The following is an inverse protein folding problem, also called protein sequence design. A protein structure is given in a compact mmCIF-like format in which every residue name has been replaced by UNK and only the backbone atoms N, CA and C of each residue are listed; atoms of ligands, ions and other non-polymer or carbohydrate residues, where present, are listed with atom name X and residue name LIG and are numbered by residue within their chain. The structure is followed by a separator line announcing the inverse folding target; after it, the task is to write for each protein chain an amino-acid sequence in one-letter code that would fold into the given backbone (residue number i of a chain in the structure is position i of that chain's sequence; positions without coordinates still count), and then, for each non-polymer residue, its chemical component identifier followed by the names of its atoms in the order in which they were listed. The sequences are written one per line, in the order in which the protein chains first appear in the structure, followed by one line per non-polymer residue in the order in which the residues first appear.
data_IF_778712383744
#
_entry.id   IF_778712383744
#
_cell.length_a   1.000
_cell.length_b   1.000
_cell.length_c   1.000
_cell.angle_alpha   90.00
_cell.angle_beta   90.00
_cell.angle_gamma   90.00
#
_symmetry.space_group_name_H-M   'P 1'
#
loop_
_entity.id
_entity.type
_entity.pdbx_description
1 polymer ?
#
# COMPACT_ATOMS: atom_id res chain seq x y z
N UNK A 1 7.46 20.76 -24.27
CA UNK A 1 7.81 19.89 -23.18
C UNK A 1 8.15 20.44 -21.79
N UNK A 2 7.18 20.82 -20.95
CA UNK A 2 7.30 21.03 -19.49
C UNK A 2 7.84 20.17 -18.65
N UNK A 3 8.96 20.53 -18.16
CA UNK A 3 9.30 19.33 -17.15
C UNK A 3 9.18 19.18 -16.40
N UNK A 4 8.58 17.81 -16.07
CA UNK A 4 7.68 17.29 -14.77
C UNK A 4 8.53 17.33 -13.68
N UNK A 5 8.64 18.14 -12.80
CA UNK A 5 9.79 18.25 -11.60
C UNK A 5 9.07 16.96 -11.03
N UNK A 6 10.08 16.45 -10.73
CA UNK A 6 9.70 14.97 -10.04
C UNK A 6 9.51 15.01 -8.61
N UNK A 7 8.36 14.81 -8.42
CA UNK A 7 7.74 15.23 -6.52
C UNK A 7 8.49 14.59 -5.80
N UNK A 8 9.91 15.10 -5.33
CA UNK A 8 10.25 14.11 -4.44
C UNK A 8 9.68 14.17 -2.93
N UNK A 9 9.04 13.20 -2.24
CA UNK A 9 8.66 12.85 -1.08
C UNK A 9 9.50 13.25 -0.25
N UNK A 10 8.89 14.07 0.52
CA UNK A 10 10.18 14.83 1.18
C UNK A 10 10.14 14.12 2.64
N UNK A 11 9.94 12.76 3.12
CA UNK A 11 9.87 11.97 3.82
C UNK A 11 11.10 10.66 4.06
N UNK A 12 12.37 10.97 4.97
CA UNK A 12 12.68 10.05 5.79
C UNK A 12 12.86 8.43 5.49
N UNK A 13 13.00 7.63 4.80
CA UNK A 13 12.77 6.05 4.58
C UNK A 13 13.70 5.16 5.40
N UNK A 14 14.04 4.46 5.87
CA UNK A 14 14.30 3.57 6.27
C UNK A 14 13.76 2.09 5.30
N UNK A 15 14.48 1.40 4.22
CA UNK A 15 14.03 0.32 3.40
C UNK A 15 15.10 -0.89 3.80
N UNK A 16 14.43 -1.82 4.41
CA UNK A 16 14.69 -3.09 4.30
C UNK A 16 14.38 -3.84 3.38
N UNK A 17 15.37 -4.74 3.08
CA UNK A 17 15.03 -5.33 1.48
C UNK A 17 15.06 -7.24 1.81
N UNK A 18 14.47 -7.73 0.68
CA UNK A 18 14.31 -8.85 0.91
C UNK A 18 15.99 -10.04 0.24
N UNK A 19 15.66 -11.12 0.26
CA UNK A 19 16.82 -11.60 -0.41
C UNK A 19 17.26 -11.55 -2.01
N UNK A 20 16.56 -10.90 -2.34
CA UNK A 20 16.36 -11.23 -4.17
C UNK A 20 16.67 -9.29 -4.25
N UNK A 21 16.59 -8.70 -3.37
CA UNK A 21 17.05 -7.07 -3.31
C UNK A 21 18.15 -6.76 -2.62
N UNK A 22 18.71 -7.41 -1.91
CA UNK A 22 19.84 -7.85 -1.15
C UNK A 22 20.91 -8.10 -2.45
N UNK A 23 20.40 -9.42 -3.25
CA UNK A 23 21.68 -10.14 -4.09
C UNK A 23 21.37 -9.08 -5.43
N UNK A 24 20.75 -8.15 -5.77
CA UNK A 24 20.16 -7.24 -6.62
C UNK A 24 21.38 -5.99 -6.38
N UNK A 25 21.13 -5.66 -5.17
CA UNK A 25 21.95 -3.87 -4.42
C UNK A 25 23.33 -4.36 -4.54
N UNK A 26 24.05 -6.28 -4.34
CA UNK A 26 25.26 -5.95 -3.81
C UNK A 26 26.05 -6.44 -5.36
N UNK A 27 25.61 -7.10 -6.56
CA UNK A 27 25.67 -7.49 -7.96
C UNK A 27 25.76 -5.55 -8.28
N UNK A 28 25.36 -4.64 -8.10
CA UNK A 28 25.16 -3.64 -8.40
C UNK A 28 26.72 -3.11 -7.66
N UNK A 29 27.20 -3.21 -7.14
CA UNK A 29 28.02 -2.67 -5.58
C UNK A 29 27.57 -1.21 -5.22
N UNK A 30 26.50 -1.77 -4.55
CA UNK A 30 25.92 -0.87 -3.49
C UNK A 30 25.89 -1.60 -1.95
N UNK A 31 26.82 -0.54 -1.42
CA UNK A 31 26.77 -1.10 0.13
C UNK A 31 25.13 -1.18 0.97
N UNK A 32 25.09 -2.37 1.68
CA UNK A 32 24.03 -2.08 2.45
C UNK A 32 24.32 -2.22 3.81
N UNK A 33 23.66 -1.13 4.92
CA UNK A 33 23.18 -0.93 6.13
C UNK A 33 23.05 -1.98 6.72
N UNK A 34 23.05 -2.45 7.53
CA UNK A 34 22.86 -3.91 9.08
C UNK A 34 22.00 -2.78 9.24
N UNK A 35 20.55 -2.75 9.90
CA UNK A 35 19.59 -1.88 10.20
C UNK A 35 19.04 -2.74 11.66
N UNK A 36 18.80 -2.22 12.85
CA UNK A 36 17.56 -3.04 13.74
C UNK A 36 16.31 -2.23 13.91
N UNK A 37 15.51 -3.38 13.53
CA UNK A 37 14.34 -2.64 13.27
C UNK A 37 13.34 -2.31 14.47
N UNK A 38 12.32 -1.84 14.70
CA UNK A 38 11.68 -1.71 15.88
C UNK A 38 11.15 -3.18 16.31
N UNK A 39 10.78 -3.98 16.06
CA UNK A 39 10.62 -5.43 16.63
C UNK A 39 11.88 -6.02 16.94
N UNK A 40 13.00 -5.32 17.02
CA UNK A 40 14.84 -6.14 17.15
C UNK A 40 14.45 -7.10 16.45
N UNK A 41 13.88 -7.18 14.87
CA UNK A 41 14.42 -8.04 13.78
C UNK A 41 15.69 -7.12 12.87
N UNK A 42 16.58 -8.00 12.89
CA UNK A 42 17.82 -7.33 12.24
C UNK A 42 17.64 -7.01 10.39
N UNK A 43 17.02 -6.77 10.02
CA UNK A 43 17.40 -6.25 8.08
C UNK A 43 18.72 -5.95 7.85
N UNK A 44 19.25 -5.81 6.54
CA UNK A 44 20.10 -5.08 5.53
C UNK A 44 19.14 -4.43 4.66
N UNK A 45 19.58 -3.32 4.05
CA UNK A 45 18.47 -1.85 3.74
C UNK A 45 19.57 -0.90 3.54
N UNK A 46 18.95 0.32 3.57
CA UNK A 46 19.25 1.65 3.37
C UNK A 46 18.25 2.71 4.11
N UNK A 47 19.20 3.42 4.25
CA UNK A 47 18.01 4.67 4.79
C UNK A 47 18.48 5.98 3.69
N UNK A 48 16.90 6.58 3.50
CA UNK A 48 17.05 7.91 2.68
C UNK A 48 16.56 8.97 3.39
N UNK A 49 16.76 10.22 3.13
CA UNK A 49 16.36 11.17 2.91
C UNK A 49 15.03 11.59 2.87
N UNK A 50 14.76 11.36 1.35
CA UNK A 50 13.85 11.88 0.72
C UNK A 50 13.83 11.14 -0.50
N UNK A 51 13.05 10.83 -1.57
CA UNK A 51 12.38 9.72 -2.54
C UNK A 51 11.61 10.32 -3.37
N UNK A 52 11.93 9.66 -4.81
CA UNK A 52 10.91 9.91 -5.63
C UNK A 52 10.71 8.29 -5.52
N UNK A 53 8.96 9.12 -5.71
CA UNK A 53 8.03 7.88 -5.46
C UNK A 53 7.30 6.94 -6.73
N UNK A 54 8.25 6.87 -7.83
CA UNK A 54 7.99 5.83 -8.88
C UNK A 54 9.62 5.00 -8.50
N UNK A 55 10.46 5.35 -7.93
CA UNK A 55 11.55 4.54 -7.62
C UNK A 55 11.51 3.60 -6.20
N UNK A 56 10.76 4.48 -5.27
CA UNK A 56 10.34 3.14 -4.55
C UNK A 56 9.10 2.29 -5.07
N UNK A 57 7.95 2.83 -5.54
CA UNK A 57 7.48 1.69 -6.09
C UNK A 57 7.69 0.69 -7.20
N UNK A 58 8.72 0.86 -7.69
CA UNK A 58 9.28 0.04 -9.12
C UNK A 58 9.79 -0.71 -8.08
N UNK A 59 10.72 -0.83 -7.15
CA UNK A 59 11.34 -1.56 -5.75
C UNK A 59 10.43 -2.27 -5.21
N UNK A 60 9.59 -2.13 -5.07
CA UNK A 60 7.72 -2.98 -4.32
C UNK A 60 7.90 -3.81 -5.68
N UNK A 61 7.14 -3.42 -6.63
CA UNK A 61 6.79 -4.43 -7.62
C UNK A 61 7.93 -5.52 -7.76
N UNK A 62 9.15 -5.25 -8.26
CA UNK A 62 10.00 -5.86 -8.07
C UNK A 62 10.36 -6.55 -7.11
N UNK A 63 10.10 -6.69 -6.14
CA UNK A 63 9.76 -7.54 -4.77
C UNK A 63 11.19 -7.15 -3.96
N UNK A 64 12.16 -6.33 -3.87
CA UNK A 64 13.19 -5.82 -3.85
C UNK A 64 13.09 -5.62 -2.11
N UNK A 65 11.55 -4.85 -1.44
CA UNK A 65 11.63 -4.36 -0.26
C UNK A 65 10.50 -4.88 1.04
N UNK A 66 11.01 -5.64 1.65
CA UNK A 66 10.46 -6.38 3.00
C UNK A 66 9.56 -5.37 3.71
N UNK A 67 10.24 -4.25 4.16
CA UNK A 67 9.86 -3.58 5.00
C UNK A 67 10.10 -1.84 4.40
N UNK A 68 8.97 -0.86 5.16
CA UNK A 68 9.69 0.66 4.95
C UNK A 68 9.09 0.90 6.54
N UNK A 69 10.41 1.76 6.86
CA UNK A 69 10.00 2.35 8.62
C UNK A 69 10.05 4.07 8.37
N UNK A 70 9.46 4.71 9.10
CA UNK A 70 9.68 6.41 9.16
C UNK A 70 9.61 6.31 10.87
N UNK A 71 10.49 6.58 11.21
CA UNK A 71 11.09 7.11 12.37
C UNK A 71 10.58 8.68 12.88
N UNK A 72 9.96 8.94 13.36
CA UNK A 72 9.72 10.92 14.17
C UNK A 72 9.31 10.60 15.48
N UNK A 73 9.30 12.14 15.74
CA UNK A 73 8.97 12.17 17.14
C UNK A 73 7.07 12.74 17.14
N UNK A 74 7.04 13.75 15.53
CA UNK A 74 5.87 13.86 15.08
C UNK A 74 5.63 13.72 13.80
N UNK A 75 4.16 13.51 13.45
CA UNK A 75 3.56 12.30 12.35
C UNK A 75 2.93 13.61 11.72
N UNK A 76 2.47 14.44 12.60
CA UNK A 76 1.35 15.58 12.11
C UNK A 76 1.85 16.42 11.02
N UNK A 77 3.79 16.65 11.29
CA UNK A 77 4.46 17.53 10.40
C UNK A 77 4.84 16.77 8.29
N UNK A 78 4.34 15.91 8.63
CA UNK A 78 4.54 14.90 7.48
C UNK A 78 3.16 13.84 6.60
N UNK A 79 1.86 14.85 7.65
CA UNK A 79 0.22 14.01 7.13
C UNK A 79 0.35 13.87 5.88
N UNK A 80 0.74 14.40 4.61
CA UNK A 80 0.46 14.46 3.57
C UNK A 80 1.50 13.43 2.97
N UNK A 81 2.44 13.66 2.99
CA UNK A 81 3.61 12.48 2.84
C UNK A 81 3.87 10.97 3.50
N UNK A 82 2.97 10.92 4.84
CA UNK A 82 2.37 9.46 5.29
C UNK A 82 1.80 8.68 4.50
N UNK A 83 0.35 9.77 4.18
CA UNK A 83 -0.24 9.27 3.56
C UNK A 83 0.21 8.96 2.02
N UNK A 84 0.55 9.41 1.47
CA UNK A 84 1.00 9.42 0.08
C UNK A 84 1.93 8.00 0.14
N UNK A 85 2.90 8.39 0.92
CA UNK A 85 3.80 6.71 0.79
C UNK A 85 2.74 5.77 1.36
N UNK A 86 1.80 5.70 2.40
CA UNK A 86 0.55 4.54 2.54
C UNK A 86 0.11 4.11 1.21
N UNK A 87 -0.40 4.82 0.50
CA UNK A 87 -1.05 4.77 -0.72
C UNK A 87 -0.34 4.25 -2.04
N UNK A 88 1.33 4.45 -1.75
CA UNK A 88 2.14 4.50 -2.97
C UNK A 88 2.43 2.80 -2.45
N UNK A 89 2.85 2.60 -1.50
CA UNK A 89 3.10 1.27 -0.89
C UNK A 89 1.67 -0.18 -1.26
N UNK A 90 0.93 0.35 -1.32
CA UNK A 90 -0.41 -0.44 -1.20
C UNK A 90 -0.54 -0.83 -2.89
N UNK A 91 -0.49 0.25 -3.71
CA UNK A 91 -0.44 0.46 -5.01
C UNK A 91 0.66 -0.36 -5.79
N UNK A 92 1.36 -0.24 -5.21
CA UNK A 92 3.14 -1.33 -5.08
C UNK A 92 2.22 -2.57 -5.05
N UNK A 93 2.41 -2.84 -4.01
CA UNK A 93 1.61 -4.13 -4.18
C UNK A 93 0.49 -4.35 -4.96
N UNK A 94 -0.72 -3.55 -5.12
CA UNK A 94 -1.63 -4.32 -6.02
C UNK A 94 -0.82 -4.63 -7.22
N UNK A 95 -0.30 -3.65 -8.50
CA UNK A 95 0.56 -3.70 -9.45
C UNK A 95 1.02 -4.90 -9.45
N UNK A 96 2.10 -5.27 -8.79
CA UNK A 96 2.73 -6.55 -8.40
C UNK A 96 1.38 -8.27 -8.71
N UNK A 97 0.42 -7.80 -7.56
CA UNK A 97 -0.40 -8.82 -8.06
C UNK A 97 -1.45 -8.55 -9.37
N UNK A 98 -1.37 -7.36 -9.40
CA UNK A 98 -2.37 -7.66 -10.66
C UNK A 98 -1.69 -7.60 -12.04
N UNK A 99 -0.45 -7.83 -11.83
CA UNK A 99 0.68 -8.29 -13.42
C UNK A 99 0.67 -10.20 -13.35
N UNK A 100 0.58 -10.34 -12.07
CA UNK A 100 0.56 -11.84 -11.67
C UNK A 100 -0.57 -12.82 -12.24
N UNK A 101 -1.69 -12.04 -11.55
CA UNK A 101 -2.97 -12.12 -12.22
C UNK A 101 -3.44 -12.51 -13.25
N UNK A 102 -2.78 -11.27 -14.60
CA UNK A 102 -2.68 -11.48 -15.49
C UNK A 102 -1.93 -12.26 -16.33
N UNK A 103 -1.06 -12.66 -16.08
CA UNK A 103 0.30 -14.04 -16.47
C UNK A 103 -0.63 -15.00 -15.87
N UNK A 104 -1.20 -15.53 -14.67
CA UNK A 104 -1.63 -16.39 -14.36
C UNK A 104 -2.94 -17.13 -15.52
N UNK A 105 -3.67 -16.16 -15.73
CA UNK A 105 -5.02 -16.03 -16.36
C UNK A 105 -4.78 -16.52 -17.77
N UNK A 106 -3.67 -15.78 -18.44
CA UNK A 106 -3.35 -16.18 -19.88
C UNK A 106 -2.21 -17.52 -19.85
N UNK A 107 -1.70 -18.08 -19.31
CA UNK A 107 -1.03 -19.50 -18.66
C UNK A 107 -1.81 -20.39 -18.86
N UNK A 108 -2.88 -20.20 -18.11
CA UNK A 108 -3.98 -20.92 -17.64
C UNK A 108 -5.13 -21.57 -18.73
N UNK A 109 -4.52 -20.45 -19.99
CA UNK A 109 -5.75 -20.45 -20.86
C UNK A 109 -5.81 -21.94 -21.75
N UNK A 110 -7.29 -22.19 -22.39
CA UNK A 110 -7.16 -23.14 -23.52
C UNK A 110 -6.56 -22.52 -24.44
N UNK A 111 -6.21 -21.22 -25.15
CA UNK A 111 -5.30 -21.03 -26.18
C UNK A 111 -3.67 -21.42 -25.75
N UNK A 112 -3.19 -21.09 -24.80
CA UNK A 112 -1.87 -21.56 -24.29
C UNK A 112 -1.67 -23.01 -24.23
N UNK A 113 -2.71 -23.80 -24.00
CA UNK A 113 -2.85 -25.18 -23.78
C UNK A 113 -2.43 -25.99 -25.24
N UNK A 114 -3.55 -24.96 -26.04
CA UNK A 114 -3.81 -25.42 -27.84
C UNK A 114 -2.29 -24.95 -27.94
N UNK A 115 -1.73 -24.42 -27.98
CA UNK A 115 -0.78 -23.12 -28.76
C UNK A 115 0.61 -24.33 -28.50
N UNK A 116 0.66 -24.43 -27.07
CA UNK A 116 1.68 -25.48 -26.89
C UNK A 116 1.84 -26.64 -27.55
N UNK A 117 0.85 -27.53 -27.55
CA UNK A 117 0.24 -28.68 -28.55
C UNK A 117 1.31 -28.94 -30.09
N UNK A 118 0.52 -27.40 -30.64
CA UNK A 118 0.89 -26.94 -31.59
C UNK A 118 2.13 -26.96 -32.08
N UNK A 119 2.97 -26.09 -30.97
CA UNK A 119 3.96 -25.31 -31.49
C UNK A 119 4.82 -26.16 -30.07
N UNK A 120 5.59 -27.25 -30.19
CA UNK A 120 6.26 -27.52 -28.90
C UNK A 120 7.68 -27.17 -28.98
N UNK A 121 8.20 -26.23 -29.74
CA UNK A 121 9.60 -26.04 -30.06
C UNK A 121 9.12 -24.40 -29.65
N UNK A 122 8.16 -23.39 -29.62
CA UNK A 122 7.83 -22.02 -28.75
C UNK A 122 6.40 -22.17 -28.00
N UNK A 123 7.24 -22.82 -26.93
CA UNK A 123 6.25 -23.23 -25.45
C UNK A 123 6.15 -21.72 -25.20
N UNK A 124 4.68 -21.21 -24.55
CA UNK A 124 4.47 -20.21 -24.10
C UNK A 124 4.03 -20.85 -22.05
N UNK A 125 4.93 -21.15 -21.14
CA UNK A 125 4.91 -21.12 -19.92
C UNK A 125 5.53 -19.60 -19.33
N UNK A 126 5.60 -20.56 -18.09
CA UNK A 126 6.26 -19.17 -16.91
C UNK A 126 8.10 -19.18 -17.11
N UNK A 127 8.55 -19.91 -17.36
CA UNK A 127 9.97 -19.61 -17.99
C UNK A 127 9.83 -18.39 -19.19
N UNK A 128 8.93 -18.79 -19.90
CA UNK A 128 8.92 -17.72 -21.12
C UNK A 128 9.08 -16.20 -20.50
N UNK A 129 8.30 -15.97 -19.16
CA UNK A 129 7.71 -14.81 -19.03
C UNK A 129 9.10 -13.89 -18.62
N UNK A 130 10.04 -14.91 -18.31
CA UNK A 130 10.93 -14.43 -17.95
C UNK A 130 12.30 -14.40 -18.98
N UNK A 131 12.79 -14.85 -19.61
CA UNK A 131 13.21 -14.79 -20.92
C UNK A 131 12.87 -13.79 -22.38
N UNK A 132 11.68 -13.98 -22.10
CA UNK A 132 11.02 -12.86 -23.09
C UNK A 132 11.77 -11.35 -23.05
N UNK A 133 12.72 -11.09 -24.17
CA UNK A 133 13.42 -9.85 -24.39
C UNK A 133 12.92 -9.14 -24.89
N UNK A 134 11.73 -7.86 -23.92
CA UNK A 134 11.28 -6.89 -24.27
C UNK A 134 11.70 -5.48 -25.32
N UNK A 135 12.68 -5.50 -25.12
CA UNK A 135 13.84 -4.35 -26.29
C UNK A 135 13.92 -4.85 -27.28
N UNK A 136 13.99 -6.56 -27.84
CA UNK A 136 14.20 -6.23 -29.51
C UNK A 136 13.02 -6.83 -30.66
N UNK A 137 12.38 -7.52 -29.90
CA UNK A 137 11.26 -8.82 -30.97
C UNK A 137 10.28 -7.89 -30.90
N UNK A 138 9.62 -7.87 -29.37
CA UNK A 138 8.07 -7.01 -29.35
C UNK A 138 7.92 -5.82 -30.06
N UNK A 139 8.50 -4.72 -30.11
CA UNK A 139 8.53 -3.64 -30.76
C UNK A 139 8.96 -3.54 -32.34
N UNK A 140 9.14 -4.51 -32.76
CA UNK A 140 9.19 -4.56 -34.13
C UNK A 140 7.90 -5.24 -34.75
N UNK A 141 7.02 -6.47 -34.26
CA UNK A 141 6.55 -7.00 -34.14
C UNK A 141 4.93 -6.72 -34.30
N UNK A 142 4.97 -6.08 -32.62
CA UNK A 142 3.73 -5.79 -32.33
C UNK A 142 3.48 -4.44 -31.42
N UNK A 143 4.48 -3.25 -31.73
CA UNK A 143 4.62 -1.90 -31.07
C UNK A 143 3.25 -1.44 -31.84
N UNK A 144 3.21 -1.59 -32.91
CA UNK A 144 1.76 -0.77 -33.63
C UNK A 144 0.63 -1.27 -32.56
N UNK A 145 0.37 -3.11 -32.39
CA UNK A 145 -1.04 -3.41 -31.98
C UNK A 145 -0.90 -3.29 -30.04
N UNK A 146 -0.03 -3.01 -29.63
CA UNK A 146 0.33 -2.56 -28.30
C UNK A 146 -0.65 -1.11 -27.84
N UNK A 147 -0.61 -0.16 -28.34
CA UNK A 147 -1.48 0.56 -27.72
C UNK A 147 -3.01 0.65 -28.25
N UNK A 148 -3.17 -0.03 -29.39
CA UNK A 148 -4.40 -0.36 -29.32
C UNK A 148 -5.29 -1.26 -28.72
N UNK A 149 -4.51 -2.86 -27.72
CA UNK A 149 -5.03 -3.36 -26.96
C UNK A 149 -5.25 -2.50 -25.46
N UNK A 150 -4.08 -1.59 -25.41
CA UNK A 150 -4.05 -0.71 -23.96
C UNK A 150 -5.46 0.31 -24.05
N UNK A 151 -5.51 0.66 -25.10
CA UNK A 151 -7.00 1.35 -25.29
C UNK A 151 -8.58 0.52 -24.92
N UNK A 152 -8.82 0.01 -25.45
CA UNK A 152 -9.41 -0.88 -25.73
C UNK A 152 -9.72 -1.79 -24.59
N UNK A 153 -8.50 -2.60 -23.66
CA UNK A 153 -8.80 -3.11 -22.23
C UNK A 153 -9.08 -1.87 -21.34
N UNK A 154 -8.59 -0.65 -21.32
CA UNK A 154 -9.04 -0.06 -20.62
C UNK A 154 -10.57 0.69 -20.97
N UNK A 155 -10.39 0.93 -22.16
CA UNK A 155 -12.28 1.34 -22.62
C UNK A 155 -13.21 -0.07 -21.83
N UNK A 156 -13.14 -1.23 -22.00
CA UNK A 156 -13.57 -2.11 -21.73
C UNK A 156 -13.86 -2.34 -20.26
N UNK A 157 -12.91 -2.13 -19.31
CA UNK A 157 -12.90 -1.51 -17.73
C UNK A 157 -13.50 -0.75 -16.91
N UNK A 158 -13.32 0.72 -18.08
CA UNK A 158 -14.24 1.47 -17.73
C UNK A 158 -15.89 1.60 -18.15
N UNK A 159 -16.06 1.07 -18.66
CA UNK A 159 -17.84 0.43 -19.32
C UNK A 159 -17.83 -0.03 -18.60
N UNK A 160 -18.08 -1.21 -18.00
CA UNK A 160 -18.13 -2.28 -16.61
C UNK A 160 -17.74 -1.24 -15.06
N UNK A 161 -17.04 -0.14 -15.01
CA UNK A 161 -17.05 0.23 -13.69
C UNK A 161 -18.03 1.74 -14.16
N UNK A 162 -18.31 2.39 -14.80
CA UNK A 162 -19.56 2.91 -15.03
C UNK A 162 -20.98 2.37 -14.71
N UNK A 163 -21.06 1.29 -14.93
CA UNK A 163 -22.54 0.71 -14.88
C UNK A 163 -22.76 0.51 -12.90
N UNK A 164 -21.10 1.11 -12.17
CA UNK A 164 -21.21 1.24 -10.28
C UNK A 164 -21.45 2.14 -9.92
N UNK A 165 -22.06 2.33 -9.08
CA UNK A 165 -22.07 3.54 -7.70
C UNK A 165 -20.73 4.33 -7.51
N UNK A 166 -19.89 4.43 -8.64
CA UNK A 166 -18.60 5.19 -8.49
C UNK A 166 -19.11 6.75 -8.59
N UNK A 167 -18.66 7.62 -7.89
CA UNK A 167 -18.43 8.96 -8.26
C UNK A 167 -17.97 9.99 -9.03
N UNK A 168 -18.86 10.43 -9.93
CA UNK A 168 -18.16 11.04 -11.14
C UNK A 168 -16.68 12.13 -10.85
N UNK A 169 -16.72 12.59 -10.04
CA UNK A 169 -15.56 13.13 -9.46
C UNK A 169 -14.06 12.38 -9.42
N UNK A 170 -14.29 11.15 -8.84
CA UNK A 170 -13.40 9.77 -9.04
C UNK A 170 -12.72 9.44 -10.24
N UNK A 171 -13.43 9.56 -11.46
CA UNK A 171 -13.54 9.18 -12.35
C UNK A 171 -11.49 9.65 -13.15
N UNK A 172 -11.64 10.86 -13.45
CA UNK A 172 -10.00 11.19 -13.79
C UNK A 172 -9.16 10.35 -13.17
N UNK A 173 -9.00 10.30 -12.11
CA UNK A 173 -8.19 9.76 -11.02
C UNK A 173 -7.92 7.84 -11.65
N UNK A 174 -9.11 7.78 -11.33
CA UNK A 174 -9.50 5.91 -12.09
C UNK A 174 -8.87 5.68 -13.45
N UNK A 175 -9.12 6.66 -14.05
CA UNK A 175 -8.49 6.56 -15.35
C UNK A 175 -7.40 6.82 -14.89
N UNK A 176 -6.28 7.53 -14.79
CA UNK A 176 -5.13 7.51 -14.30
C UNK A 176 -4.69 6.33 -13.94
N UNK A 177 -5.28 5.83 -12.95
CA UNK A 177 -4.88 4.50 -12.27
C UNK A 177 -5.44 3.45 -13.29
N UNK A 178 -5.95 2.77 -14.08
CA UNK A 178 -6.49 2.25 -15.02
C UNK A 178 -4.81 2.14 -15.55
N UNK A 179 -4.60 2.91 -16.41
CA UNK A 179 -3.61 3.10 -17.47
C UNK A 179 -2.34 2.34 -16.49
N UNK A 180 -1.93 3.44 -15.23
CA UNK A 180 -0.90 2.43 -14.62
C UNK A 180 -0.80 0.83 -13.90
N UNK A 181 -1.67 0.49 -13.96
CA UNK A 181 -1.89 -0.47 -14.13
C UNK A 181 -1.28 -1.48 -15.20
N UNK A 182 -2.06 -0.94 -16.34
CA UNK A 182 -1.93 -1.57 -17.40
C UNK A 182 -0.32 -1.32 -18.23
N UNK A 183 0.44 -0.29 -17.31
CA UNK A 183 2.19 0.02 -17.66
C UNK A 183 2.63 -0.72 -16.77
N UNK A 184 1.85 -2.01 -15.79
CA UNK A 184 2.64 -3.10 -15.60
C UNK A 184 2.38 -4.22 -15.70
N UNK A 185 1.93 -4.36 -16.87
CA UNK A 185 1.51 -5.82 -17.78
C UNK A 185 2.87 -6.12 -18.60
N UNK A 186 3.25 -7.69 -17.97
CA UNK A 186 4.50 -8.19 -18.51
C UNK A 186 4.55 -8.44 -20.40
N UNK A 187 5.50 -7.58 -20.84
CA UNK A 187 5.48 -7.75 -22.45
C UNK A 187 4.94 -9.12 -23.17
N UNK A 188 5.53 -10.00 -22.27
CA UNK A 188 5.37 -11.22 -22.59
C UNK A 188 3.43 -11.56 -23.17
N UNK A 189 2.96 -10.69 -22.22
CA UNK A 189 1.28 -10.85 -22.68
C UNK A 189 0.70 -10.48 -23.44
N UNK A 190 1.66 -9.46 -23.66
CA UNK A 190 1.09 -8.90 -25.29
C UNK A 190 1.43 -9.44 -26.44
N UNK A 191 2.91 -9.82 -26.44
CA UNK A 191 2.66 -10.80 -27.18
C UNK A 191 1.76 -12.41 -27.72
N UNK A 192 1.31 -12.78 -26.47
CA UNK A 192 0.22 -14.06 -25.94
C UNK A 192 -0.96 -13.17 -26.71
N UNK A 193 -1.16 -12.07 -26.47
CA UNK A 193 -2.29 -11.46 -27.64
C UNK A 193 -2.48 -11.19 -28.93
N UNK A 194 -1.76 -10.78 -29.03
CA UNK A 194 -1.02 -10.63 -30.60
C UNK A 194 -0.71 -11.91 -31.58
N UNK A 195 -0.50 -13.32 -30.72
CA UNK A 195 -0.11 -14.43 -31.68
C UNK A 195 -1.99 -14.88 -31.55
N UNK A 196 -2.53 -14.74 -30.27
CA UNK A 196 -4.11 -15.26 -29.99
C UNK A 196 -4.85 -14.34 -31.42
N UNK A 197 -4.87 -13.26 -31.43
CA UNK A 197 -5.91 -12.62 -32.54
C UNK A 197 -6.39 -13.51 -33.79
N UNK A 198 -6.22 -14.39 -34.33
CA UNK A 198 -6.33 -15.14 -35.57
C UNK A 198 -7.41 -16.71 -34.84
N UNK A 199 -7.56 -16.66 -33.39
CA UNK A 199 -7.91 -17.63 -32.53
C UNK A 199 -9.70 -17.32 -32.20
N UNK A 200 -10.13 -18.13 -31.84
CA UNK A 200 -11.76 -18.51 -31.18
C UNK A 200 -11.62 -17.72 -29.77
N UNK A 201 -10.40 -18.05 -29.37
CA UNK A 201 -9.82 -17.82 -27.37
C UNK A 201 -9.80 -16.47 -27.47
N UNK A 202 -9.55 -15.53 -28.51
CA UNK A 202 -9.03 -14.09 -28.40
C UNK A 202 -9.75 -13.55 -27.67
N UNK A 203 -11.03 -12.96 -27.97
CA UNK A 203 -11.61 -12.34 -26.96
C UNK A 203 -11.95 -13.19 -25.67
N UNK A 204 -11.74 -14.20 -25.07
CA UNK A 204 -11.81 -14.64 -23.75
C UNK A 204 -10.81 -14.44 -22.96
N UNK A 205 -9.77 -13.97 -23.87
CA UNK A 205 -7.77 -13.80 -22.82
C UNK A 205 -8.42 -12.52 -23.20
N UNK A 206 -9.06 -11.60 -24.17
CA UNK A 206 -9.31 -10.22 -23.68
C UNK A 206 -10.11 -9.69 -22.88
N UNK A 207 -11.24 -10.32 -22.57
CA UNK A 207 -12.29 -10.09 -21.67
C UNK A 207 -11.17 -10.41 -20.34
N UNK A 208 -10.69 -11.46 -20.44
CA UNK A 208 -9.80 -11.81 -18.52
C UNK A 208 -9.18 -10.96 -18.42
N UNK A 209 -8.18 -9.88 -19.50
CA UNK A 209 -7.51 -8.79 -18.78
C UNK A 209 -8.49 -7.97 -18.27
N UNK A 210 -9.55 -7.19 -19.02
CA UNK A 210 -10.69 -5.95 -19.05
C UNK A 210 -11.62 -6.61 -17.33
N UNK A 211 -11.96 -7.92 -16.99
CA UNK A 211 -12.47 -7.84 -15.51
C UNK A 211 -11.26 -8.23 -14.71
N UNK A 212 -9.90 -8.34 -14.97
CA UNK A 212 -9.10 -8.12 -13.86
C UNK A 212 -8.50 -6.62 -13.71
N UNK A 213 -8.39 -5.81 -14.42
CA UNK A 213 -7.99 -4.67 -14.62
C UNK A 213 -9.47 -3.98 -13.84
N UNK A 214 -10.78 -4.34 -14.07
CA UNK A 214 -11.81 -3.50 -13.29
C UNK A 214 -11.60 -4.07 -11.90
N UNK A 215 -11.44 -5.39 -11.70
CA UNK A 215 -11.30 -5.62 -10.00
C UNK A 215 -10.24 -4.87 -9.60
N UNK A 216 -9.26 -4.89 -10.14
CA UNK A 216 -7.97 -4.23 -9.28
C UNK A 216 -8.07 -2.60 -9.14
N UNK A 217 -8.88 -1.89 -10.05
CA UNK A 217 -9.22 -0.29 -10.31
C UNK A 217 -10.38 -0.48 -9.07
N UNK A 218 -11.33 -1.24 -8.80
CA UNK A 218 -12.28 -1.07 -7.42
C UNK A 218 -11.57 -1.02 -6.46
N UNK A 219 -10.33 -1.68 -6.50
CA UNK A 219 -10.05 -1.64 -4.56
C UNK A 219 -9.70 -0.45 -4.14
N UNK A 220 -9.22 0.78 -4.99
CA UNK A 220 -8.89 2.15 -4.80
C UNK A 220 -9.42 2.53 -3.24
N UNK A 221 -10.25 2.49 -3.19
CA UNK A 221 -11.33 3.24 -2.07
C UNK A 221 -10.35 2.84 -0.66
N UNK A 222 -9.94 1.20 -0.67
CA UNK A 222 -9.16 0.83 -0.04
C UNK A 222 -7.71 1.39 0.18
N UNK A 223 -7.33 1.64 -0.50
CA UNK A 223 -5.71 2.73 -0.21
C UNK A 223 -6.29 3.85 0.43
N UNK A 224 -7.31 4.30 -0.04
CA UNK A 224 -7.77 5.72 0.64
C UNK A 224 -8.04 5.59 2.04
N UNK A 225 -8.63 4.91 2.17
CA UNK A 225 -9.11 4.50 3.89
C UNK A 225 -8.13 3.62 4.18
N UNK A 226 -7.53 2.97 3.96
CA UNK A 226 -5.96 2.44 4.67
C UNK A 226 -5.26 3.87 5.20
N UNK A 227 -4.81 5.24 4.10
CA UNK A 227 -3.96 6.29 4.75
C UNK A 227 -4.24 6.94 5.39
N UNK A 228 -5.93 7.33 5.50
CA UNK A 228 -6.16 7.25 6.77
C UNK A 228 -6.43 7.18 7.98
N UNK A 229 -6.58 5.90 7.87
CA UNK A 229 -6.11 4.72 9.15
C UNK A 229 -4.72 5.35 9.66
N UNK A 230 -3.79 4.93 9.02
CA UNK A 230 -2.02 5.36 9.72
C UNK A 230 -2.30 6.52 9.75
N UNK A 231 -2.80 7.48 9.16
CA UNK A 231 -2.50 8.88 9.53
C UNK A 231 -3.34 9.24 11.08
N UNK A 232 -4.70 8.60 11.00
CA UNK A 232 -5.27 8.50 12.55
C UNK A 232 -4.58 8.17 13.46
N UNK A 233 -4.11 6.92 13.24
CA UNK A 233 -3.57 5.93 14.50
C UNK A 233 -2.08 6.78 14.69
N UNK A 234 -1.43 7.13 14.00
CA UNK A 234 0.09 7.94 14.30
C UNK A 234 -0.34 8.91 14.81
N UNK A 235 -1.71 9.80 14.52
CA UNK A 235 -1.72 11.16 15.47
C UNK A 235 -2.07 10.37 16.71
N UNK A 236 -3.09 9.98 16.76
CA UNK A 236 -3.30 9.47 18.20
C UNK A 236 -2.21 8.71 19.19
N UNK A 237 -1.01 8.04 18.31
CA UNK A 237 -0.11 7.53 19.19
C UNK A 237 1.14 8.82 19.48
N UNK A 238 0.80 9.79 18.77
CA UNK A 238 1.77 11.27 18.80
C UNK A 238 1.24 11.83 20.49
N UNK A 239 -0.56 12.36 19.85
CA UNK A 239 -0.91 12.73 21.35
C UNK A 239 -0.91 12.08 22.27
N UNK A 240 -1.25 10.88 22.66
CA UNK A 240 -0.48 9.80 23.41
C UNK A 240 0.73 9.75 24.13
N UNK A 241 1.78 10.45 23.42
CA UNK A 241 3.05 10.24 23.62
C UNK A 241 3.49 11.99 24.14
N UNK A 242 3.17 12.46 23.76
CA UNK A 242 2.74 14.09 24.12
C UNK A 242 2.25 14.55 25.07
N UNK A 243 1.05 13.40 25.65
CA UNK A 243 -0.16 13.58 26.91
C UNK A 243 1.16 13.12 28.17
N UNK A 244 1.39 12.18 28.40
CA UNK A 244 2.68 11.01 28.93
C UNK A 244 3.77 12.27 29.60
N UNK A 245 4.33 13.13 28.62
CA UNK A 245 5.33 13.67 28.80
C UNK A 245 5.22 15.42 29.42
N UNK A 246 3.58 15.72 28.87
CA UNK A 246 3.27 16.64 29.89
C UNK A 246 3.02 16.36 31.03
N UNK A 247 2.38 15.30 31.46
CA UNK A 247 2.45 13.98 32.89
C UNK A 247 3.53 14.60 33.21
N UNK A 248 4.31 14.28 33.17
CA UNK A 248 5.95 13.85 33.75
C UNK A 248 6.61 15.36 33.61
N UNK A 249 6.61 16.33 33.07
CA UNK A 249 7.24 17.74 33.08
C UNK A 249 6.22 18.56 34.40
N UNK A 250 4.86 18.76 33.89
CA UNK A 250 3.72 19.78 34.95
C UNK A 250 3.14 18.70 35.93
N UNK A 251 2.78 17.50 35.82
CA UNK A 251 2.51 16.78 37.02
C UNK A 251 1.29 16.78 37.47
N UNK A 252 0.48 16.90 36.30
CA UNK A 252 -0.93 16.79 36.16
C UNK A 252 -1.40 18.56 36.54
N UNK A 253 -0.42 19.42 36.87
CA UNK A 253 -1.25 20.83 36.96
C UNK A 253 -1.51 21.76 35.92
N UNK A 254 -1.53 21.34 34.61
CA UNK A 254 -1.95 21.47 33.44
C UNK A 254 -2.89 21.01 32.50
N UNK A 255 -3.73 21.47 31.92
CA UNK A 255 -4.48 21.19 31.40
C UNK A 255 -3.80 20.59 29.77
N UNK A 256 -4.21 19.63 29.34
CA UNK A 256 -3.73 19.07 28.33
C UNK A 256 -4.25 19.57 27.33
N UNK A 257 -5.47 20.16 26.94
CA UNK A 257 -5.92 20.40 25.83
C UNK A 257 -5.17 22.02 25.96
N UNK A 258 -4.94 22.78 26.66
CA UNK A 258 -4.39 24.50 26.99
C UNK A 258 -3.08 24.05 26.41
N UNK A 259 -2.16 23.03 26.24
CA UNK A 259 -1.02 22.63 26.44
C UNK A 259 -0.73 22.39 24.52
N UNK A 260 -1.84 21.75 23.87
CA UNK A 260 -2.08 21.10 22.50
C UNK A 260 -2.75 22.45 21.87
N UNK A 261 -2.87 23.30 22.03
CA UNK A 261 -3.04 24.84 21.17
C UNK A 261 -2.26 25.27 21.45
N UNK A 262 -1.47 25.59 22.26
CA UNK A 262 0.12 26.09 22.67
C UNK A 262 0.80 25.53 21.71
N UNK A 263 1.52 26.04 20.17
CA UNK A 263 2.03 25.74 19.24
C UNK A 263 3.27 26.01 19.76
N UNK A 264 4.03 27.08 20.84
CA UNK A 264 5.18 26.88 21.21
C UNK A 264 5.31 26.03 22.17
N UNK A 265 4.44 26.08 22.95
CA UNK A 265 5.06 24.94 24.21
C UNK A 265 4.89 23.38 23.58
N UNK A 266 3.68 23.04 22.46
CA UNK A 266 3.84 21.60 21.10
C UNK A 266 6.01 21.51 21.20
N UNK A 267 5.87 22.42 20.59
CA UNK A 267 7.46 22.48 19.52
C UNK A 267 8.45 22.34 20.26
N UNK A 268 8.15 22.68 22.24
CA UNK A 268 9.32 22.40 22.93
C UNK A 268 9.38 20.95 23.83
N UNK A 269 8.27 20.34 23.86
CA UNK A 269 7.64 19.10 24.14
C UNK A 269 8.58 18.15 22.81
N UNK A 270 8.19 18.70 21.36
CA UNK A 270 8.61 17.42 20.84
C UNK A 270 10.38 17.68 20.44
N UNK A 271 10.67 18.86 20.83
CA UNK A 271 12.22 18.98 20.51
C UNK A 271 13.29 18.50 22.22
N UNK A 272 12.32 18.00 23.44
CA UNK A 272 12.41 17.66 24.62
C UNK A 272 12.69 16.11 24.41
N UNK A 273 11.37 15.29 23.54
CA UNK A 273 10.92 13.85 22.86
C UNK A 273 12.36 13.71 21.63
N UNK A 274 12.70 13.89 21.16
CA UNK A 274 13.86 14.23 20.16
C UNK A 274 15.21 14.34 20.68
N UNK A 275 15.37 14.58 21.85
CA UNK A 275 16.48 14.84 22.77
C UNK A 275 16.79 13.92 23.25
N UNK A 276 16.07 13.12 23.81
CA UNK A 276 16.05 12.18 24.63
C UNK A 276 15.73 10.66 24.07
N UNK A 277 15.55 10.90 22.94
CA UNK A 277 15.49 9.74 21.85
C UNK A 277 14.26 9.19 21.71
N UNK A 278 13.29 9.83 22.03
CA UNK A 278 11.79 9.20 22.57
C UNK A 278 10.92 9.69 21.48
N UNK A 279 11.10 7.99 20.34
CA UNK A 279 10.74 8.40 18.79
C UNK A 279 9.20 7.16 18.87
N UNK A 280 8.56 7.65 17.62
CA UNK A 280 7.49 6.69 16.95
C UNK A 280 7.60 6.34 16.18
N UNK A 281 7.74 4.82 15.71
CA UNK A 281 7.84 4.27 14.53
C UNK A 281 6.27 4.07 14.12
N UNK A 282 6.15 4.24 12.30
CA UNK A 282 5.29 3.54 11.55
C UNK A 282 6.13 2.78 10.59
N UNK A 283 5.95 1.04 10.27
CA UNK A 283 6.03 0.88 9.52
C UNK A 283 5.28 -0.16 8.60
N UNK A 284 5.48 0.02 7.16
CA UNK A 284 4.64 -1.04 6.31
C UNK A 284 5.85 -2.50 6.19
N UNK A 285 5.23 -3.56 6.34
CA UNK A 285 5.62 -4.60 5.69
C UNK A 285 5.02 -5.40 4.67
N UNK A 286 6.01 -5.86 4.36
CA UNK A 286 5.09 -6.36 2.40
C UNK A 286 5.84 -8.16 2.98
N UNK A 287 4.99 -8.70 3.33
CA UNK A 287 5.38 -10.03 3.06
C UNK A 287 4.43 -10.78 1.67
N UNK A 288 5.85 -11.48 0.50
CA UNK A 288 5.74 -12.32 -0.15
C UNK A 288 6.87 -12.91 -1.51
N UNK A 289 7.31 -13.70 -1.30
CA UNK A 289 7.89 -14.77 -2.03
C UNK A 289 7.90 -15.98 -0.94
N UNK A 290 6.79 -17.00 -1.68
CA UNK A 290 6.93 -18.75 -2.33
C UNK A 290 6.59 -18.61 -3.54
N UNK A 291 6.91 -18.83 -4.74
CA UNK A 291 6.81 -19.46 -5.63
C UNK A 291 5.83 -20.27 -5.59
N UNK A 292 4.59 -20.84 -4.65
CA UNK A 292 3.91 -21.87 -3.92
C UNK A 292 2.82 -21.18 -4.23
N UNK A 293 2.02 -21.37 -5.33
CA UNK A 293 0.51 -21.20 -6.20
C UNK A 293 -0.34 -21.87 -4.90
N UNK A 294 -0.69 -20.32 -4.29
CA UNK A 294 -1.89 -20.60 -3.11
C UNK A 294 -1.43 -19.34 -1.64
N UNK A 295 0.25 -19.08 -2.16
CA UNK A 295 0.78 -18.18 -1.08
C UNK A 295 0.05 -16.61 -0.81
N UNK A 296 -0.92 -16.72 0.17
CA UNK A 296 -1.98 -15.55 0.52
C UNK A 296 -0.29 -14.35 0.54
N UNK A 297 -0.64 -12.77 0.10
CA UNK A 297 -0.05 -11.41 -0.05
C UNK A 297 -0.44 -11.36 0.95
N UNK A 298 0.35 -11.10 2.46
CA UNK A 298 0.04 -10.25 3.94
C UNK A 298 1.04 -8.90 3.81
N UNK A 299 0.17 -7.73 3.76
CA UNK A 299 0.37 -6.85 3.78
C UNK A 299 0.25 -6.21 5.43
N UNK A 300 1.13 -5.68 6.37
CA UNK A 300 0.86 -5.02 7.60
C UNK A 300 1.48 -4.25 7.57
N UNK A 301 0.61 -2.97 8.41
CA UNK A 301 1.26 -1.98 8.70
C UNK A 301 1.15 -1.55 10.27
N UNK A 302 2.38 -1.03 11.09
CA UNK A 302 3.00 -1.49 12.35
C UNK A 302 2.81 0.18 12.87
N UNK A 303 2.38 0.42 14.41
CA UNK A 303 2.48 1.80 14.86
C UNK A 303 3.18 1.04 16.38
N UNK A 304 4.29 1.74 16.09
CA UNK A 304 4.95 1.13 17.45
C UNK A 304 5.01 2.77 18.49
N UNK A 305 4.14 2.56 19.78
CA UNK A 305 4.29 3.70 20.45
C UNK A 305 4.72 3.00 21.96
N UNK A 306 5.20 3.86 22.73
CA UNK A 306 5.70 3.83 24.18
C UNK A 306 4.20 4.00 24.87
N UNK A 307 3.11 3.38 25.07
CA UNK A 307 2.21 3.66 26.19
C UNK A 307 1.32 2.81 27.00
N UNK A 308 1.36 3.45 27.78
CA UNK A 308 0.53 2.73 28.99
C UNK A 308 -0.86 2.66 29.08
N UNK A 309 -1.96 3.36 28.64
CA UNK A 309 -3.19 3.37 28.36
C UNK A 309 -3.55 2.00 27.71
N UNK A 310 -2.70 1.31 27.31
CA UNK A 310 -2.85 -0.09 26.24
C UNK A 310 -4.38 -0.55 26.20
N UNK A 311 -4.95 -0.75 27.27
CA UNK A 311 -6.48 -1.79 27.63
C UNK A 311 -7.69 -0.61 27.23
N UNK A 312 -7.79 0.75 27.00
CA UNK A 312 -8.45 1.53 26.95
C UNK A 312 -8.54 1.34 25.73
N UNK A 313 -7.50 1.75 24.83
CA UNK A 313 -7.45 1.45 23.48
C UNK A 313 -8.09 0.43 22.56
N UNK A 314 -7.71 -0.79 23.51
CA UNK A 314 -8.11 -1.64 22.58
C UNK A 314 -9.42 -1.94 22.88
N UNK A 315 -10.18 -2.00 24.57
CA UNK A 315 -11.38 -1.97 24.42
C UNK A 315 -12.34 -0.84 23.27
N UNK A 316 -12.39 0.00 23.22
CA UNK A 316 -12.55 0.94 22.25
C UNK A 316 -12.17 0.56 20.67
N UNK A 317 -11.51 0.09 20.17
CA UNK A 317 -10.89 -0.73 18.92
C UNK A 317 -12.27 -1.96 18.94
N UNK A 318 -12.01 -2.98 19.84
CA UNK A 318 -13.10 -3.66 19.82
C UNK A 318 -14.43 -3.64 19.76
N UNK A 319 -14.63 -2.53 20.18
CA UNK A 319 -15.69 -2.16 20.51
C UNK A 319 -16.69 -1.47 19.55
N UNK A 320 -16.02 -0.60 18.49
CA UNK A 320 -16.08 0.17 17.00
C UNK A 320 -15.80 -0.65 15.81
N UNK A 321 -15.23 -1.62 15.93
CA UNK A 321 -15.53 -2.57 14.91
C UNK A 321 -17.01 -3.14 14.71
N UNK A 322 -18.14 -3.14 15.69
CA UNK A 322 -18.68 -3.79 15.43
C UNK A 322 -20.43 -2.40 14.97
N UNK A 323 -19.40 -1.28 15.23
CA UNK A 323 -20.49 0.00 14.32
C UNK A 323 -21.56 -0.42 13.16
N UNK A 324 -22.83 0.00 13.34
CA UNK A 324 -23.54 -0.33 12.23
C UNK A 324 -23.51 0.94 11.06
N UNK A 325 -22.84 0.36 9.82
CA UNK A 325 -22.64 1.09 8.43
C UNK A 325 -23.84 1.80 8.19
N UNK A 326 -24.51 0.91 8.07
CA UNK A 326 -26.27 0.54 7.17
C UNK A 326 -26.88 2.20 7.31
N UNK A 327 -26.45 2.92 8.23
CA UNK A 327 -27.47 4.24 9.07
C UNK A 327 -26.30 5.31 8.55
N UNK A 328 -25.30 5.69 8.46
CA UNK A 328 -24.78 6.49 8.71
C UNK A 328 -23.42 6.95 7.22
N UNK A 329 -22.80 7.68 6.65
CA UNK A 329 -21.69 8.09 5.67
C UNK A 329 -20.79 8.57 6.76
N UNK A 330 -19.85 8.66 6.40
CA UNK A 330 -18.29 9.28 6.71
C UNK A 330 -18.15 10.59 7.24
N UNK A 331 -18.87 10.88 6.21
CA UNK A 331 -19.50 12.54 6.35
C UNK A 331 -20.27 13.02 7.54
N UNK A 332 -21.39 11.92 7.78
CA UNK A 332 -22.46 12.09 8.80
C UNK A 332 -21.67 11.87 9.87
N UNK A 333 -20.59 11.31 10.48
CA UNK A 333 -19.49 11.23 11.76
C UNK A 333 -19.03 12.09 11.75
N UNK A 334 -18.40 13.02 10.53
CA UNK A 334 -17.49 14.63 11.08
C UNK A 334 -18.24 15.43 11.09
N UNK A 335 -19.95 15.44 10.93
CA UNK A 335 -20.00 16.26 11.51
C UNK A 335 -21.31 16.56 12.81
N UNK A 336 -21.12 15.56 13.51
CA UNK A 336 -21.48 14.64 14.51
C UNK A 336 -20.77 14.78 15.60
N UNK A 337 -19.17 15.04 15.22
CA UNK A 337 -18.48 15.47 16.77
C UNK A 337 -18.11 16.88 16.05
N UNK A 338 -18.79 17.91 16.63
CA UNK A 338 -18.58 19.22 17.24
C UNK A 338 -17.24 19.62 17.39
N UNK A 339 -16.70 20.92 17.12
CA UNK A 339 -15.28 21.71 17.18
C UNK A 339 -14.38 21.62 18.78
N UNK A 340 -15.04 21.02 20.27
CA UNK A 340 -14.89 20.92 21.00
C UNK A 340 -14.18 19.83 21.59
N UNK A 341 -13.69 18.87 21.26
CA UNK A 341 -13.03 17.41 21.31
C UNK A 341 -11.83 17.10 20.48
N UNK A 342 -10.43 17.40 20.65
CA UNK A 342 -9.69 15.88 20.17
C UNK A 342 -10.49 14.79 20.40
N UNK A 343 -11.63 14.48 19.98
CA UNK A 343 -12.06 12.80 20.31
C UNK A 343 -10.99 11.85 19.28
N UNK A 344 -10.62 11.39 19.40
CA UNK A 344 -9.75 10.04 18.78
C UNK A 344 -10.66 9.24 18.15
N UNK A 345 -11.81 9.28 17.94
CA UNK A 345 -12.78 8.30 17.47
C UNK A 345 -13.29 8.34 16.36
N UNK A 346 -12.74 9.34 15.55
CA UNK A 346 -12.70 9.12 13.71
C UNK A 346 -12.11 8.02 13.51
N UNK A 347 -10.62 7.79 14.26
CA UNK A 347 -9.84 7.02 13.40
C UNK A 347 -10.57 5.69 13.50
N UNK A 348 -11.32 5.40 14.42
CA UNK A 348 -12.18 3.81 14.80
C UNK A 348 -13.11 3.55 13.76
N UNK A 349 -14.01 4.76 13.13
CA UNK A 349 -15.00 4.60 12.30
C UNK A 349 -14.40 4.10 10.66
N UNK A 350 -13.38 4.75 10.47
CA UNK A 350 -12.80 4.27 9.28
C UNK A 350 -12.53 2.50 9.26
N UNK A 351 -12.24 1.85 10.32
CA UNK A 351 -11.92 0.63 10.53
C UNK A 351 -13.45 -0.59 10.00
N UNK A 352 -14.42 0.40 10.23
CA UNK A 352 -15.92 -0.60 9.53
C UNK A 352 -15.72 -0.06 7.94
N UNK A 353 -15.59 0.75 7.67
CA UNK A 353 -15.43 1.67 6.08
C UNK A 353 -14.80 0.47 5.18
N UNK A 354 -13.36 0.34 6.02
CA UNK A 354 -12.04 -0.48 5.52
C UNK A 354 -13.00 -1.84 5.30
N UNK A 355 -13.17 -2.58 6.54
CA UNK A 355 -14.04 -4.21 6.36
C UNK A 355 -14.52 -4.15 5.26
N UNK A 356 -15.56 -3.06 5.17
CA UNK A 356 -16.81 -3.41 4.36
C UNK A 356 -16.09 -3.11 2.77
N UNK A 357 -15.10 -2.34 2.64
CA UNK A 357 -14.47 -2.08 1.42
C UNK A 357 -13.86 -3.21 0.76
N UNK A 358 -13.09 -4.17 2.30
CA UNK A 358 -12.16 -5.32 1.81
C UNK A 358 -12.71 -6.23 1.72
N UNK A 359 -14.11 -6.66 2.16
CA UNK A 359 -15.21 -7.50 1.93
C UNK A 359 -15.80 -7.45 0.73
N UNK A 360 -15.66 -6.55 0.03
CA UNK A 360 -16.65 -6.63 -1.10
C UNK A 360 -15.87 -7.02 -2.28
N UNK A 361 -14.19 -7.17 -2.18
CA UNK A 361 -12.92 -6.97 -2.89
C UNK A 361 -12.29 -8.54 -2.77
N UNK A 362 -12.89 -9.07 -1.70
CA UNK A 362 -12.61 -10.51 -1.18
C UNK A 362 -10.88 -9.91 -0.98
N UNK A 363 -10.54 -9.17 0.59
CA UNK A 363 -9.19 -8.70 0.57
C UNK A 363 -10.10 -9.10 2.31
N UNK A 364 -8.73 -9.87 2.76
CA UNK A 364 -9.17 -10.50 4.55
C UNK A 364 -8.19 -9.00 5.10
N UNK A 365 -9.26 -8.63 6.14
CA UNK A 365 -8.38 -7.09 6.62
C UNK A 365 -9.01 -7.65 8.24
N UNK A 366 -7.64 -7.35 9.00
CA UNK A 366 -8.02 -7.31 10.52
C UNK A 366 -7.04 -6.53 11.00
N UNK A 367 -7.58 -5.97 12.08
CA UNK A 367 -6.86 -4.83 13.17
C UNK A 367 -6.39 -5.41 14.58
N UNK A 368 -4.90 -5.13 15.38
CA UNK A 368 -5.12 -5.89 16.33
C UNK A 368 -4.36 -4.77 16.95
N UNK A 369 -4.05 -4.87 18.38
CA UNK A 369 -3.19 -4.04 19.42
C UNK A 369 -2.83 -5.04 20.22
N UNK A 370 -1.13 -5.05 20.38
CA UNK A 370 -0.69 -6.02 21.09
C UNK A 370 0.46 -5.16 21.85
N UNK A 371 0.63 -5.88 23.10
CA UNK A 371 1.25 -4.75 23.96
C UNK A 371 2.87 -5.56 23.84
N UNK A 372 4.04 -5.28 23.62
CA UNK A 372 5.09 -6.15 24.25
C UNK A 372 5.70 -6.04 25.49
N UNK A 373 5.58 -7.22 26.64
CA UNK A 373 6.13 -7.07 27.97
C UNK A 373 7.16 -6.24 28.28
N UNK A 374 8.27 -6.74 27.43
CA UNK A 374 9.45 -7.02 27.46
C UNK A 374 9.81 -5.14 28.26
N UNK A 375 9.14 -4.06 26.90
CA UNK A 375 9.74 -2.62 26.20
C UNK A 375 8.63 -1.85 26.72
N UNK A 376 7.29 -2.08 26.93
CA UNK A 376 6.41 -1.36 27.54
C UNK A 376 5.83 -0.18 26.02
N UNK A 377 5.71 -1.44 25.05
CA UNK A 377 5.89 -0.66 23.81
C UNK A 377 4.47 -1.67 22.71
N UNK A 378 3.37 -0.79 22.62
CA UNK A 378 2.46 -0.83 22.55
C UNK A 378 2.66 -0.55 20.44
N UNK A 379 1.71 -1.99 20.27
CA UNK A 379 1.93 -2.42 18.44
C UNK A 379 0.25 -2.24 18.36
N UNK A 380 -0.21 -1.39 17.48
CA UNK A 380 -1.30 -1.08 16.64
C UNK A 380 -0.83 -1.66 15.08
N UNK A 381 -1.57 -2.81 14.67
CA UNK A 381 -1.53 -3.90 13.55
C UNK A 381 -2.62 -3.88 12.35
N UNK A 382 -2.44 -3.27 11.88
CA UNK A 382 -3.37 -3.27 10.44
C UNK A 382 -3.02 -4.47 9.92
N UNK A 383 -3.91 -5.50 9.49
CA UNK A 383 -3.40 -6.76 8.33
C UNK A 383 -4.05 -6.67 7.02
N UNK A 384 -3.49 -7.01 6.41
CA UNK A 384 -4.19 -6.91 4.97
C UNK A 384 -3.96 -8.14 3.74
N UNK A 385 -5.13 -9.19 3.92
CA UNK A 385 -4.21 -10.35 3.05
C UNK A 385 -5.39 -10.58 1.54
N UNK A 386 -4.50 -10.49 0.35
CA UNK A 386 -4.48 -10.07 -0.76
C UNK A 386 -4.67 -11.56 -1.07
N UNK A 387 -5.82 -11.85 -1.70
CA UNK A 387 -5.87 -13.28 -2.32
C UNK A 387 -4.95 -13.50 -3.59
#
# INVERSE_FOLDING_TARGET
MEGRKSSQIKLPLRLTFTEEGIQFFNSHNRKLEKQSLSDNAVGYGITLREYGAPFVQKMIVADYISRIEVIRTAFTEKRSEIMDTSKLVFYGMLYRKFSAAVASRMLKSSFVSNWNRMNPKKILDSSSIHRFDSGGKLTREIGGKIEKYRKEIIEGAFTKLSDSAIEEEDMPKLKMLGCRYIDHINPFIWYILSVSEKYNDYNSLFEGIIDILFSYISKYRIAEYLSLMVMEFSINAELSQLKQLSTRIYKDKTDFNKILSNELVRKELLKYLEKQHEFLTLSWKIHGNSTSIGTRTKFQVLIYNKDREYQKLKEDLDSKKAADIKKKTLLDYYQEESEDRFSSDLGLYYLSFMDEACREQDIHFESNIHQLPDRGLNIITLTLILS
#
